data_IF_843214848812
#
_entry.id   IF_843214848812
#
_cell.length_a   1.000
_cell.length_b   1.000
_cell.length_c   1.000
_cell.angle_alpha   90.00
_cell.angle_beta   90.00
_cell.angle_gamma   90.00
#
_symmetry.space_group_name_H-M   'P 1'
#
loop_
_entity.id
_entity.type
_entity.pdbx_description
1 polymer ?
#
# COMPACT_ATOMS: atom_id res chain seq x y z
N UNK A 1 14.24 12.87 0.81
CA UNK A 1 12.87 12.61 1.03
C UNK A 1 11.65 14.01 -0.13
N UNK A 2 12.10 15.42 -0.19
CA UNK A 2 11.27 16.20 -0.85
C UNK A 2 11.90 15.66 -2.08
N UNK A 3 12.57 15.43 -3.16
CA UNK A 3 13.47 15.10 -4.16
C UNK A 3 12.39 13.96 -4.55
N UNK A 4 11.69 13.23 -4.23
CA UNK A 4 10.65 11.99 -4.27
C UNK A 4 9.52 12.64 -4.73
N UNK A 5 9.09 13.44 -3.47
CA UNK A 5 7.48 13.58 -3.52
C UNK A 5 7.40 14.92 -4.20
N UNK A 6 8.32 15.69 -4.28
CA UNK A 6 8.44 17.20 -5.13
C UNK A 6 7.00 16.84 -6.26
N UNK A 7 7.95 16.38 -7.04
CA UNK A 7 7.16 15.75 -8.47
C UNK A 7 5.64 15.39 -9.05
N UNK A 8 5.63 14.51 -7.54
CA UNK A 8 4.30 14.13 -7.34
C UNK A 8 3.03 15.53 -7.31
N UNK A 9 3.65 16.26 -6.09
CA UNK A 9 2.80 17.49 -5.65
C UNK A 9 2.56 18.43 -6.89
N UNK A 10 3.81 18.58 -7.66
CA UNK A 10 3.80 19.60 -9.06
C UNK A 10 2.58 19.12 -9.72
N UNK A 11 2.83 17.73 -10.25
CA UNK A 11 2.07 17.09 -11.13
C UNK A 11 0.04 17.26 -10.81
N UNK A 12 -0.10 17.02 -9.14
CA UNK A 12 -1.54 17.32 -8.74
C UNK A 12 -1.87 18.77 -9.05
N UNK A 13 -1.03 19.49 -8.50
CA UNK A 13 -1.17 20.83 -8.39
C UNK A 13 -1.27 21.62 -10.17
N UNK A 14 -0.99 20.89 -11.33
CA UNK A 14 -0.55 21.23 -12.59
C UNK A 14 -2.11 20.68 -12.77
N UNK A 15 -2.68 19.68 -12.29
CA UNK A 15 -4.09 19.21 -12.54
C UNK A 15 -5.05 19.87 -11.94
N UNK A 16 -4.85 20.69 -11.14
CA UNK A 16 -5.63 21.93 -10.89
C UNK A 16 -5.80 21.68 -8.98
N UNK A 17 -5.58 21.20 -8.27
CA UNK A 17 -5.92 20.62 -6.86
C UNK A 17 -4.60 20.92 -6.26
N UNK A 18 -4.95 21.88 -4.89
CA UNK A 18 -3.65 22.54 -3.91
C UNK A 18 -3.14 21.59 -3.12
N UNK A 19 -2.06 20.92 -4.46
CA UNK A 19 -1.70 19.78 -2.73
C UNK A 19 -0.49 20.46 -2.28
N UNK A 20 -0.36 19.91 -1.25
CA UNK A 20 1.04 20.13 0.01
C UNK A 20 1.53 18.93 0.60
N UNK A 21 2.66 19.01 1.33
CA UNK A 21 3.29 18.46 2.07
C UNK A 21 3.16 18.89 3.44
N UNK A 22 2.85 17.75 4.37
CA UNK A 22 2.92 17.78 6.09
C UNK A 22 4.08 17.93 6.94
N UNK A 23 5.45 17.95 5.88
CA UNK A 23 6.44 17.85 6.84
C UNK A 23 6.88 16.62 7.27
N UNK A 24 6.28 15.67 6.94
CA UNK A 24 6.58 14.10 7.40
C UNK A 24 6.47 13.11 6.42
N UNK A 25 5.68 12.88 6.15
CA UNK A 25 5.37 11.44 5.01
C UNK A 25 3.97 11.65 4.22
N UNK A 26 3.22 12.39 4.70
CA UNK A 26 1.54 12.49 3.58
C UNK A 26 1.84 13.94 3.11
N UNK A 27 1.24 13.09 1.83
CA UNK A 27 0.26 14.25 0.70
C UNK A 27 -0.55 14.65 1.18
N UNK A 28 -1.30 15.74 1.34
CA UNK A 28 -2.52 16.49 1.66
C UNK A 28 -3.42 17.63 0.69
N UNK A 29 -4.50 17.08 0.32
CA UNK A 29 -5.33 18.56 -0.47
C UNK A 29 -6.36 19.00 0.61
N UNK A 30 -6.57 20.25 1.12
CA UNK A 30 -7.40 20.60 1.90
C UNK A 30 -7.28 19.94 3.27
N UNK A 31 -6.45 20.11 4.05
CA UNK A 31 -5.83 18.93 4.98
C UNK A 31 -5.97 17.46 5.30
N UNK A 32 -6.58 16.81 3.91
CA UNK A 32 -6.78 15.80 3.73
C UNK A 32 -6.10 14.69 3.45
N UNK A 33 -5.35 13.40 3.56
CA UNK A 33 -4.66 13.10 3.26
C UNK A 33 -4.80 12.02 1.60
N UNK A 34 -4.31 12.49 0.61
CA UNK A 34 -4.61 11.55 -0.84
C UNK A 34 -3.08 10.65 -1.18
N UNK A 35 -2.19 10.55 0.17
CA UNK A 35 -0.52 9.94 -0.36
C UNK A 35 0.11 9.82 0.75
N UNK A 36 0.68 8.84 1.84
CA UNK A 36 1.07 7.93 1.97
C UNK A 36 2.56 7.51 1.76
N UNK A 37 3.67 7.97 2.13
CA UNK A 37 5.21 7.44 1.70
C UNK A 37 6.17 7.00 2.74
N UNK A 38 6.62 6.33 2.23
CA UNK A 38 7.94 5.62 3.43
C UNK A 38 8.94 5.63 2.65
N UNK A 39 10.25 5.94 3.12
CA UNK A 39 11.79 6.03 2.18
C UNK A 39 12.54 4.85 3.48
N UNK A 40 13.51 4.25 3.29
CA UNK A 40 14.50 3.51 3.91
C UNK A 40 15.69 3.52 2.95
N UNK A 41 17.34 2.75 4.11
CA UNK A 41 18.29 3.15 3.04
C UNK A 41 18.46 1.56 2.80
N UNK A 42 19.14 0.91 1.98
CA UNK A 42 19.83 -0.24 2.01
C UNK A 42 20.69 0.27 1.40
N UNK A 43 22.24 -0.53 2.28
CA UNK A 43 23.54 -0.25 1.62
C UNK A 43 23.44 1.78 1.21
N UNK A 44 24.02 1.62 -0.31
CA UNK A 44 24.06 3.09 -0.88
C UNK A 44 23.15 3.38 -1.66
N UNK A 45 21.93 2.28 -1.44
CA UNK A 45 20.68 3.04 -2.62
C UNK A 45 19.34 3.72 -1.49
N UNK A 46 18.57 4.17 -2.00
CA UNK A 46 17.60 4.64 -1.45
C UNK A 46 16.30 3.91 -2.05
N UNK A 47 15.61 3.23 -1.48
CA UNK A 47 14.06 3.11 -1.43
C UNK A 47 13.31 3.46 -1.41
N UNK A 48 12.32 4.31 -1.64
CA UNK A 48 11.40 5.49 -1.87
C UNK A 48 9.76 4.54 -2.39
N UNK A 49 8.77 4.62 -1.61
CA UNK A 49 7.59 4.36 -1.65
C UNK A 49 6.52 5.51 -1.64
N UNK A 50 5.41 4.96 -2.06
CA UNK A 50 4.22 5.70 -1.72
C UNK A 50 2.89 5.24 -2.63
N UNK A 51 1.54 5.40 -1.94
CA UNK A 51 0.67 5.32 -2.42
C UNK A 51 -0.31 6.41 -2.91
N UNK A 52 -1.09 6.49 -3.86
CA UNK A 52 -1.82 7.68 -4.39
C UNK A 52 -3.28 7.10 -4.25
N UNK A 53 -3.82 8.07 -3.51
CA UNK A 53 -5.70 7.73 -3.77
C UNK A 53 -6.26 8.68 -4.83
N UNK A 54 -6.43 8.27 -6.26
CA UNK A 54 -6.91 9.05 -7.39
C UNK A 54 -8.51 8.89 -7.33
N UNK A 55 -9.22 7.61 -7.72
CA UNK A 55 -10.42 7.27 -7.59
C UNK A 55 -10.85 5.79 -7.03
N UNK A 56 -10.46 5.93 -5.70
CA UNK A 56 -10.14 4.85 -4.77
C UNK A 56 -11.62 4.42 -4.28
N UNK A 57 -12.37 3.59 -4.35
CA UNK A 57 -13.49 3.25 -3.55
C UNK A 57 -13.48 3.06 -2.00
N UNK A 58 -13.47 4.03 -1.88
CA UNK A 58 -12.86 4.44 0.31
C UNK A 58 -13.64 3.07 1.29
N UNK A 59 -15.02 3.22 0.94
CA UNK A 59 -15.91 2.07 1.45
C UNK A 59 -14.98 0.54 1.27
N UNK A 60 -14.73 0.17 0.02
CA UNK A 60 -13.97 -1.35 0.01
C UNK A 60 -12.62 -1.08 0.84
N UNK A 61 -11.69 0.31 0.39
CA UNK A 61 -10.59 0.32 0.68
C UNK A 61 -10.57 0.03 2.85
N UNK A 62 -11.68 0.64 3.33
CA UNK A 62 -12.39 0.42 4.78
C UNK A 62 -12.57 -0.87 5.06
N UNK A 63 -12.91 -1.41 4.17
CA UNK A 63 -13.52 -3.08 4.22
C UNK A 63 -12.48 -4.14 4.39
N UNK A 64 -11.54 -3.21 3.49
CA UNK A 64 -10.45 -4.32 3.16
C UNK A 64 -9.41 -4.16 4.42
N UNK A 65 -9.47 -3.56 5.20
CA UNK A 65 -8.79 -3.23 5.85
C UNK A 65 -9.16 -4.21 7.38
N UNK A 66 -7.87 -4.91 8.53
CA UNK A 66 -8.44 -5.09 9.54
C UNK A 66 -8.98 -3.91 10.59
N UNK A 67 -10.59 -4.10 10.51
CA UNK A 67 -11.27 -3.40 11.46
C UNK A 67 -11.14 -3.53 12.45
N UNK A 68 -10.96 -3.44 13.99
CA UNK A 68 -11.46 -4.15 15.20
C UNK A 68 -12.89 -4.43 15.12
N UNK A 69 -13.61 -5.90 15.71
CA UNK A 69 -14.95 -6.54 15.64
C UNK A 69 -16.04 -5.37 16.35
N UNK A 70 -15.08 -4.94 17.31
CA UNK A 70 -15.77 -4.02 17.99
C UNK A 70 -16.33 -2.48 17.48
N UNK A 71 -15.71 -2.34 16.32
CA UNK A 71 -16.36 -0.97 15.34
C UNK A 71 -16.81 -0.94 14.97
N UNK A 72 -18.17 -0.45 14.61
CA UNK A 72 -19.31 0.05 13.88
C UNK A 72 -18.63 0.36 12.27
N UNK A 73 -19.09 -0.64 11.47
CA UNK A 73 -18.32 -0.16 10.01
C UNK A 73 -18.76 1.28 9.56
N UNK A 74 -19.58 1.87 9.82
CA UNK A 74 -19.71 3.32 9.92
C UNK A 74 -19.62 4.07 10.34
N UNK A 75 -18.90 4.39 11.41
CA UNK A 75 -17.81 4.91 11.85
C UNK A 75 -16.58 5.01 11.61
N UNK A 76 -15.82 3.60 11.22
CA UNK A 76 -15.02 3.38 10.81
C UNK A 76 -14.72 4.08 9.40
N UNK A 77 -15.65 4.26 8.37
CA UNK A 77 -15.63 4.66 7.29
C UNK A 77 -16.28 6.08 7.41
N UNK A 78 -16.71 6.37 7.89
CA UNK A 78 -16.74 8.25 8.51
C UNK A 78 -15.14 8.44 8.90
N UNK A 79 -14.48 7.89 10.13
CA UNK A 79 -13.45 8.29 10.71
C UNK A 79 -12.70 8.14 9.49
N UNK A 80 -12.43 7.25 8.44
CA UNK A 80 -11.27 7.36 7.42
C UNK A 80 -11.71 8.37 6.42
N UNK A 81 -12.91 8.82 5.55
CA UNK A 81 -13.43 9.91 5.12
C UNK A 81 -12.77 11.08 5.54
N UNK A 82 -12.72 11.58 6.94
CA UNK A 82 -12.71 12.94 7.36
C UNK A 82 -10.85 12.40 7.49
N UNK A 83 -10.51 11.62 7.27
CA UNK A 83 -8.51 12.04 7.53
C UNK A 83 -8.19 11.59 5.74
N UNK A 84 -8.75 11.06 4.83
CA UNK A 84 -8.41 10.74 3.31
C UNK A 84 -9.20 11.37 2.38
N UNK A 85 -8.58 11.39 1.46
CA UNK A 85 -9.42 11.96 -0.02
C UNK A 85 -8.94 11.66 -1.47
N UNK A 86 -9.46 11.41 -2.33
CA UNK A 86 -9.37 11.08 -3.64
C UNK A 86 -8.76 12.07 -4.43
N UNK A 87 -7.60 12.52 -5.55
CA UNK A 87 -7.07 13.53 -5.56
C UNK A 87 -8.17 13.94 -6.87
N UNK A 88 -9.27 13.12 -7.64
CA UNK A 88 -10.51 13.09 -8.45
C UNK A 88 -11.44 14.30 -8.10
N UNK A 89 -11.42 13.87 -6.77
CA UNK A 89 -12.65 14.90 -6.12
C UNK A 89 -12.33 16.32 -6.05
N UNK A 90 -10.58 16.48 -6.37
CA UNK A 90 -10.60 18.05 -6.24
C UNK A 90 -10.04 18.89 -7.65
N UNK A 91 -10.32 17.58 -8.27
CA UNK A 91 -10.06 18.29 -10.01
C UNK A 91 -11.29 19.33 -10.50
N UNK A 92 -10.52 19.84 -11.19
CA UNK A 92 -11.76 20.70 -12.39
C UNK A 92 -12.39 19.79 -13.37
N UNK A 93 -11.55 18.50 -13.85
CA UNK A 93 -12.48 18.05 -14.32
C UNK A 93 -11.62 16.16 -14.20
N UNK A 94 -12.94 15.46 -14.52
CA UNK A 94 -12.24 14.25 -13.92
C UNK A 94 -11.57 13.71 -15.07
N UNK A 95 -10.53 12.99 -15.13
CA UNK A 95 -9.53 12.16 -15.52
C UNK A 95 -9.88 10.85 -15.62
N UNK A 96 -9.47 10.14 -16.84
CA UNK A 96 -9.24 8.64 -16.61
C UNK A 96 -8.02 8.19 -15.89
N UNK A 97 -7.88 7.20 -15.48
CA UNK A 97 -6.45 6.90 -14.70
C UNK A 97 -5.36 6.90 -15.63
N UNK A 98 -5.49 6.68 -16.67
CA UNK A 98 -4.70 6.39 -18.16
C UNK A 98 -3.76 8.03 -18.25
N UNK A 99 -4.85 8.96 -18.10
CA UNK A 99 -4.97 10.40 -18.20
C UNK A 99 -3.73 10.98 -16.51
N UNK A 100 -4.59 10.37 -15.64
CA UNK A 100 -3.72 10.87 -14.50
C UNK A 100 -2.45 9.95 -14.59
N UNK A 101 -2.58 8.85 -15.03
CA UNK A 101 -0.64 8.45 -15.23
C UNK A 101 0.08 8.98 -15.78
N UNK A 102 -0.73 9.44 -16.92
CA UNK A 102 0.58 10.04 -17.57
C UNK A 102 1.17 11.53 -17.45
N UNK A 103 0.00 11.92 -16.47
CA UNK A 103 0.54 13.42 -16.22
C UNK A 103 1.54 13.17 -15.17
N UNK A 104 1.39 12.06 -14.17
CA UNK A 104 2.35 11.44 -12.83
C UNK A 104 4.03 10.78 -13.32
N UNK A 105 3.76 10.27 -14.92
CA UNK A 105 4.72 9.68 -14.97
C UNK A 105 5.72 10.88 -15.86
N UNK A 106 5.08 12.07 -16.40
CA UNK A 106 5.80 13.01 -16.91
C UNK A 106 6.86 13.68 -16.41
N UNK A 107 5.97 13.86 -14.97
CA UNK A 107 6.52 14.98 -14.12
C UNK A 107 7.61 14.11 -13.60
N UNK A 108 7.78 12.80 -12.99
CA UNK A 108 8.51 11.79 -12.37
C UNK A 108 9.66 11.71 -13.95
N UNK A 109 9.70 11.86 -14.51
CA UNK A 109 11.07 11.21 -15.73
C UNK A 109 11.55 13.20 -15.72
N UNK A 110 10.88 14.01 -15.58
CA UNK A 110 11.73 15.35 -15.27
C UNK A 110 12.39 15.02 -16.64
N UNK A 111 11.81 15.12 -17.90
CA UNK A 111 11.99 15.76 -19.22
C UNK A 111 13.02 14.38 -19.65
N UNK A 112 13.13 13.62 -19.06
CA UNK A 112 14.09 11.73 -19.49
C UNK A 112 12.68 11.21 -20.78
N UNK A 113 13.27 11.14 -21.91
CA UNK A 113 12.10 10.54 -22.52
C UNK A 113 12.97 8.41 -22.79
N UNK A 114 14.22 8.20 -21.82
CA UNK A 114 14.55 6.99 -21.68
C UNK A 114 12.99 6.33 -21.28
N UNK A 115 13.13 5.03 -22.27
CA UNK A 115 12.31 3.87 -22.15
C UNK A 115 13.09 2.64 -22.02
N UNK A 116 12.73 1.56 -21.66
CA UNK A 116 13.07 0.42 -21.94
C UNK A 116 11.45 -0.47 -22.11
N UNK A 117 12.12 -1.32 -23.40
CA UNK A 117 11.22 -2.54 -23.59
C UNK A 117 11.25 -3.72 -23.42
N UNK A 118 10.46 -4.45 -22.18
CA UNK A 118 11.03 -5.95 -22.04
C UNK A 118 11.01 -6.74 -23.30
N UNK A 119 12.03 -7.63 -23.11
CA UNK A 119 12.17 -8.24 -24.35
C UNK A 119 11.68 -9.81 -23.79
N UNK A 120 11.57 -10.39 -24.81
CA UNK A 120 11.52 -12.26 -24.32
C UNK A 120 12.14 -13.05 -23.34
N UNK A 121 13.44 -12.81 -23.80
CA UNK A 121 14.48 -12.91 -22.76
C UNK A 121 14.37 -12.48 -21.40
N UNK A 122 14.32 -11.56 -21.18
CA UNK A 122 13.75 -10.91 -19.95
C UNK A 122 12.67 -11.16 -19.51
N UNK A 123 11.70 -11.49 -20.17
CA UNK A 123 10.25 -12.27 -19.69
C UNK A 123 9.94 -13.17 -18.93
N UNK A 124 11.08 -14.21 -19.79
CA UNK A 124 11.86 -15.80 -19.35
C UNK A 124 12.23 -16.09 -18.19
N UNK A 125 13.52 -14.64 -18.19
CA UNK A 125 13.88 -14.44 -16.79
C UNK A 125 13.20 -13.92 -15.86
N UNK A 126 12.45 -13.12 -16.05
CA UNK A 126 11.33 -12.90 -14.69
C UNK A 126 10.39 -13.99 -14.36
N UNK A 127 10.12 -14.73 -14.78
CA UNK A 127 9.65 -16.18 -15.32
C UNK A 127 9.90 -17.14 -13.93
N UNK A 128 11.19 -17.42 -14.40
CA UNK A 128 12.27 -18.09 -14.08
C UNK A 128 12.69 -17.71 -12.42
N UNK A 129 12.72 -15.98 -12.52
CA UNK A 129 12.59 -15.74 -10.74
C UNK A 129 11.64 -15.60 -9.84
N UNK A 130 10.53 -15.38 -10.51
CA UNK A 130 9.40 -15.80 -9.89
C UNK A 130 8.97 -17.36 -9.41
N UNK A 131 9.18 -18.46 -10.15
CA UNK A 131 9.28 -19.88 -9.32
C UNK A 131 10.46 -19.99 -8.41
N UNK A 132 11.49 -19.74 -9.09
CA UNK A 132 12.84 -20.08 -7.95
C UNK A 132 12.80 -19.29 -6.81
N UNK A 133 12.20 -17.98 -6.58
CA UNK A 133 12.49 -16.86 -5.82
C UNK A 133 11.42 -16.75 -4.82
N UNK A 134 10.25 -15.80 -5.54
CA UNK A 134 9.12 -14.98 -4.55
C UNK A 134 7.77 -17.13 -4.79
N UNK A 135 8.14 -17.88 -5.66
CA UNK A 135 7.28 -18.84 -4.99
C UNK A 135 7.45 -19.86 -4.28
N UNK A 136 8.81 -19.59 -3.90
CA UNK A 136 9.50 -20.86 -3.03
C UNK A 136 8.75 -20.42 -1.03
N UNK A 137 8.51 -21.70 -0.82
CA UNK A 137 8.58 -21.77 0.55
C UNK A 137 8.77 -20.64 1.55
N UNK A 138 10.28 -20.33 1.43
CA UNK A 138 11.42 -19.74 1.98
C UNK A 138 10.95 -18.39 1.69
N UNK A 139 10.71 -17.83 0.85
CA UNK A 139 10.21 -16.68 0.10
C UNK A 139 8.74 -16.19 0.71
N UNK A 140 7.89 -16.92 0.98
CA UNK A 140 6.50 -16.49 1.37
C UNK A 140 6.42 -16.84 3.15
N UNK A 141 7.05 -17.96 4.15
CA UNK A 141 6.91 -18.06 4.72
C UNK A 141 8.07 -18.02 5.78
N UNK A 142 8.85 -18.91 5.17
CA UNK A 142 10.71 -19.02 5.98
C UNK A 142 11.16 -18.46 6.49
N UNK A 143 11.19 -17.25 5.78
CA UNK A 143 12.03 -15.68 6.33
C UNK A 143 11.15 -15.09 6.88
N UNK A 144 9.68 -15.55 7.46
CA UNK A 144 9.02 -15.01 8.79
C UNK A 144 9.67 -14.88 9.74
N UNK A 145 9.85 -13.96 10.87
CA UNK A 145 10.50 -14.10 11.98
C UNK A 145 9.03 -15.18 13.07
N UNK A 146 9.56 -15.23 13.87
CA UNK A 146 9.13 -16.28 14.68
C UNK A 146 7.62 -15.25 15.32
N UNK A 147 6.73 -16.23 15.71
CA UNK A 147 5.28 -14.98 16.04
C UNK A 147 4.26 -16.35 16.59
N UNK A 148 3.84 -15.58 17.92
CA UNK A 148 2.50 -16.51 18.17
C UNK A 148 1.08 -15.82 17.48
N UNK A 149 0.50 -16.60 17.68
CA UNK A 149 -1.21 -16.31 17.78
C UNK A 149 -1.96 -17.03 17.65
N UNK A 150 -2.62 -16.71 18.75
CA UNK A 150 -4.41 -17.22 19.56
C UNK A 150 -5.41 -16.43 18.73
N UNK A 151 -5.79 -17.17 18.78
CA UNK A 151 -7.74 -17.39 18.01
C UNK A 151 -8.72 -17.97 19.51
N UNK A 152 -9.70 -16.98 19.77
CA UNK A 152 -10.90 -17.61 19.79
C UNK A 152 -11.96 -17.97 19.53
N UNK A 153 -12.74 -18.81 19.14
CA UNK A 153 -14.01 -19.01 18.55
C UNK A 153 -15.51 -19.58 19.58
N UNK A 154 -16.29 -19.42 19.08
CA UNK A 154 -17.70 -20.00 20.12
C UNK A 154 -18.05 -20.91 19.25
N UNK A 155 -18.79 -22.11 19.78
CA UNK A 155 -18.80 -23.24 18.86
C UNK A 155 -20.03 -23.53 19.90
N UNK A 156 -21.07 -24.68 19.32
CA UNK A 156 -22.07 -25.20 20.41
C UNK A 156 -22.13 -25.68 21.58
N UNK A 157 -20.37 -26.53 21.59
CA UNK A 157 -20.23 -26.98 22.86
C UNK A 157 -19.25 -26.45 23.84
N UNK A 158 -18.93 -24.78 23.49
CA UNK A 158 -18.50 -23.69 24.44
C UNK A 158 -17.37 -22.48 23.65
N UNK A 159 -16.95 -22.04 24.65
CA UNK A 159 -15.74 -21.15 24.03
C UNK A 159 -14.19 -21.93 23.76
N UNK A 160 -13.80 -22.03 22.69
CA UNK A 160 -12.31 -22.86 22.65
C UNK A 160 -11.46 -21.08 22.28
N UNK A 161 -10.20 -21.66 22.48
CA UNK A 161 -9.54 -20.85 22.75
C UNK A 161 -7.57 -21.58 21.80
N UNK A 162 -7.67 -21.28 21.42
CA UNK A 162 -6.07 -21.90 20.28
C UNK A 162 -4.92 -21.39 20.40
N UNK A 163 -3.84 -21.19 21.08
CA UNK A 163 -3.00 -20.62 20.71
C UNK A 163 -1.60 -21.03 20.12
N UNK A 164 -0.96 -20.76 19.25
CA UNK A 164 -0.01 -21.15 17.83
C UNK A 164 1.34 -20.71 18.65
N UNK A 165 2.61 -21.29 18.31
CA UNK A 165 3.98 -20.80 18.00
C UNK A 165 4.28 -21.10 16.91
N UNK A 166 4.80 -20.47 16.19
CA UNK A 166 5.22 -20.30 14.72
C UNK A 166 6.52 -19.97 14.51
N UNK A 167 7.15 -21.17 13.36
CA UNK A 167 8.76 -20.52 13.30
C UNK A 167 9.10 -21.05 11.90
N UNK A 168 9.17 -20.35 10.70
CA UNK A 168 9.73 -20.22 9.37
C UNK A 168 8.49 -20.78 8.93
N UNK A 169 7.11 -20.30 9.35
CA UNK A 169 5.76 -20.88 8.65
C UNK A 169 5.38 -21.79 8.73
N UNK A 170 6.24 -22.64 9.93
CA UNK A 170 5.69 -23.76 10.62
C UNK A 170 4.97 -23.69 12.02
N UNK A 171 4.29 -24.75 12.05
CA UNK A 171 3.69 -24.78 13.94
C UNK A 171 4.79 -25.62 14.65
N UNK A 172 5.32 -24.82 15.62
CA UNK A 172 6.06 -25.22 16.71
C UNK A 172 5.59 -26.12 17.65
N UNK A 173 4.82 -25.47 18.32
CA UNK A 173 3.78 -25.99 19.30
C UNK A 173 2.54 -25.40 19.20
N UNK A 174 1.18 -26.25 19.55
CA UNK A 174 -0.10 -25.63 19.58
C UNK A 174 -0.60 -26.01 21.31
N UNK A 175 -1.63 -25.19 21.25
CA UNK A 175 -2.12 -25.64 22.77
C UNK A 175 -3.83 -24.73 22.98
N UNK A 176 -4.62 -25.46 23.51
CA UNK A 176 -6.26 -25.63 23.39
C UNK A 176 -6.51 -25.47 24.29
N UNK A 177 -7.54 -24.67 25.42
CA UNK A 177 -8.79 -24.67 26.39
C UNK A 177 -9.63 -23.78 25.80
#
# INVERSE_FOLDING_TARGET
FAQYIGPVVDAVRELGADASFNGRNDLLIDGRKFSGNAQYRLGDCIVHHGSLLYDTNIEQMVASTTVDPYKILSKSIKSVRDRVTNISEHLPRRLSVEEFKSCMVRHLMRGSTDTYTVTPEDDARINQLAQEKFAAWDAIYGKNPRFNLERTGRFPGGKLTFRLDVQRGVIRSASVW
#
